data_IF_937718087890
#
_entry.id   IF_937718087890
#
_cell.length_a   1.000
_cell.length_b   1.000
_cell.length_c   1.000
_cell.angle_alpha   90.00
_cell.angle_beta   90.00
_cell.angle_gamma   90.00
#
_symmetry.space_group_name_H-M   'P 1'
#
loop_
_entity.id
_entity.type
_entity.pdbx_description
1 polymer ?
#
# COMPACT_ATOMS: atom_id res chain seq x y z
N UNK A 1 -1.26 -22.61 -41.39
CA UNK A 1 -2.74 -22.98 -40.29
C UNK A 1 -2.39 -22.06 -38.99
N UNK A 2 -2.75 -21.08 -38.96
CA UNK A 2 -2.21 -20.84 -37.64
C UNK A 2 -3.36 -20.97 -36.46
N UNK A 3 -2.92 -21.64 -35.10
CA UNK A 3 -4.26 -21.50 -34.10
C UNK A 3 -4.89 -20.39 -33.84
N UNK A 4 -5.50 -19.36 -33.82
CA UNK A 4 -6.12 -18.55 -33.48
C UNK A 4 -6.70 -19.20 -31.80
N UNK A 5 -5.99 -18.56 -31.09
CA UNK A 5 -6.20 -18.39 -29.41
C UNK A 5 -7.37 -17.53 -29.35
N UNK A 6 -8.63 -18.51 -28.76
CA UNK A 6 -9.52 -18.01 -28.77
C UNK A 6 -9.91 -16.12 -27.95
N UNK A 7 -10.38 -15.76 -28.44
CA UNK A 7 -10.41 -14.21 -28.31
C UNK A 7 -10.94 -14.05 -26.38
N UNK A 8 -11.47 -14.98 -26.22
CA UNK A 8 -11.53 -15.23 -24.41
C UNK A 8 -10.70 -15.68 -23.69
N UNK A 9 -9.25 -16.43 -23.85
CA UNK A 9 -8.03 -15.93 -23.14
C UNK A 9 -7.09 -14.96 -23.54
N UNK A 10 -7.36 -14.35 -24.82
CA UNK A 10 -7.18 -12.75 -24.94
C UNK A 10 -7.13 -11.78 -24.03
N UNK A 11 -8.81 -11.97 -23.89
CA UNK A 11 -9.51 -10.98 -23.16
C UNK A 11 -8.80 -11.09 -21.51
N UNK A 12 -8.87 -12.50 -21.27
CA UNK A 12 -7.88 -12.86 -19.63
C UNK A 12 -6.79 -12.40 -19.84
N UNK A 13 -6.21 -12.54 -20.33
CA UNK A 13 -4.48 -11.99 -20.66
C UNK A 13 -4.46 -10.44 -20.77
N UNK A 14 -5.35 -9.47 -21.32
CA UNK A 14 -5.14 -8.01 -21.43
C UNK A 14 -5.85 -7.83 -19.66
N UNK A 15 -6.73 -8.35 -19.24
CA UNK A 15 -7.29 -7.94 -18.06
C UNK A 15 -6.07 -8.55 -16.73
N UNK A 16 -5.09 -9.31 -17.45
CA UNK A 16 -4.26 -9.83 -15.86
C UNK A 16 -2.95 -8.91 -15.78
N UNK A 17 -2.83 -7.67 -16.08
CA UNK A 17 -1.76 -6.57 -15.46
C UNK A 17 -1.96 -5.59 -14.74
N UNK A 18 -2.91 -5.63 -14.17
CA UNK A 18 -3.19 -4.55 -12.89
C UNK A 18 -3.17 -5.19 -11.85
N UNK A 19 -1.62 -5.86 -11.39
CA UNK A 19 -2.04 -5.90 -9.88
C UNK A 19 -2.26 -4.44 -8.73
N UNK A 20 -3.41 -4.70 -8.45
CA UNK A 20 -3.85 -3.66 -7.74
C UNK A 20 -2.79 -4.02 -6.25
N UNK A 21 -2.20 -2.83 -6.15
CA UNK A 21 -1.14 -2.83 -5.06
C UNK A 21 -2.17 -1.74 -3.91
N UNK A 22 -2.30 -2.17 -2.93
CA UNK A 22 -2.88 -1.57 -1.54
C UNK A 22 -2.33 -1.57 -0.73
N UNK A 23 -2.46 -0.35 -0.54
CA UNK A 23 -1.54 0.42 0.97
C UNK A 23 -1.92 0.24 2.28
N UNK A 24 -1.90 -0.83 3.54
CA UNK A 24 -2.04 -1.09 4.24
C UNK A 24 -1.44 0.16 5.86
N UNK A 25 -2.28 0.88 6.22
CA UNK A 25 -1.53 1.58 7.43
C UNK A 25 -0.81 0.53 8.80
N UNK A 26 0.19 0.74 8.98
CA UNK A 26 0.78 -0.23 10.03
C UNK A 26 1.95 0.45 11.23
N UNK A 27 1.47 -0.16 12.26
CA UNK A 27 2.24 0.12 13.48
C UNK A 27 3.09 -0.59 13.73
N UNK A 28 4.42 -0.58 14.21
CA UNK A 28 5.33 -1.00 14.39
C UNK A 28 5.23 -1.79 16.06
N UNK A 29 5.30 -0.82 17.25
CA UNK A 29 5.07 -1.48 18.29
C UNK A 29 3.37 -1.18 18.59
N UNK A 30 3.38 -1.51 19.71
CA UNK A 30 2.23 -1.27 21.17
C UNK A 30 2.33 0.59 21.49
N UNK A 31 3.86 1.12 21.27
CA UNK A 31 4.06 2.87 22.06
C UNK A 31 3.34 2.96 21.08
N UNK A 32 4.01 3.21 19.51
CA UNK A 32 3.40 3.58 18.42
C UNK A 32 2.00 3.74 18.07
N UNK A 33 1.43 2.40 18.17
CA UNK A 33 -0.35 2.50 18.18
C UNK A 33 -0.51 3.27 19.44
N UNK A 34 -0.31 3.58 20.74
CA UNK A 34 -0.96 4.48 21.80
C UNK A 34 -0.99 5.86 21.08
N UNK A 35 0.45 6.01 20.56
CA UNK A 35 0.70 7.22 20.39
C UNK A 35 -0.25 7.64 18.94
N UNK A 36 -0.44 7.21 18.17
CA UNK A 36 -1.59 7.33 17.19
C UNK A 36 -3.08 7.20 17.92
N UNK A 37 -3.72 6.42 18.78
CA UNK A 37 -4.50 6.84 19.27
C UNK A 37 -4.91 7.17 20.09
N UNK A 38 -4.05 8.50 20.64
CA UNK A 38 -3.72 9.80 21.31
C UNK A 38 -4.95 10.83 20.61
N UNK A 39 -4.38 10.77 19.21
CA UNK A 39 -3.98 11.99 18.36
C UNK A 39 -5.75 11.50 17.16
N UNK A 40 -6.34 10.04 16.94
CA UNK A 40 -7.24 9.75 16.61
C UNK A 40 -8.89 10.49 17.22
N UNK A 41 -9.37 11.03 15.98
CA UNK A 41 -10.52 11.58 16.78
C UNK A 41 -11.76 10.49 16.89
N UNK A 42 -11.55 9.04 16.23
CA UNK A 42 -12.01 8.16 15.57
C UNK A 42 -11.51 6.61 16.41
N UNK A 43 -11.06 7.28 17.70
CA UNK A 43 -10.02 6.11 19.07
C UNK A 43 -11.08 5.33 19.07
N UNK A 44 -12.88 5.49 19.26
CA UNK A 44 -13.40 4.70 19.88
C UNK A 44 -13.46 3.16 18.75
N UNK A 45 -13.36 3.31 17.43
CA UNK A 45 -13.81 2.50 16.93
C UNK A 45 -12.36 1.53 16.70
N UNK A 46 -11.45 1.79 17.52
CA UNK A 46 -10.01 1.31 17.34
C UNK A 46 -10.10 0.35 18.32
N UNK A 47 -8.86 -0.74 18.11
CA UNK A 47 -8.86 -1.86 18.82
C UNK A 47 -8.52 -1.59 20.57
N UNK A 48 -9.06 -1.28 21.63
CA UNK A 48 -8.18 -1.17 22.75
C UNK A 48 -6.65 -1.74 22.66
N UNK A 49 -6.38 -2.68 22.49
CA UNK A 49 -4.99 -3.71 22.34
C UNK A 49 -4.29 -3.60 21.08
N UNK A 50 -3.13 -3.16 20.68
CA UNK A 50 -2.34 -3.46 19.65
C UNK A 50 -2.28 -4.88 19.19
N UNK A 51 -2.35 -6.10 20.34
CA UNK A 51 -2.61 -7.34 19.83
C UNK A 51 -3.53 -7.83 19.07
N UNK A 52 -4.49 -7.13 19.09
CA UNK A 52 -6.23 -7.63 19.14
C UNK A 52 -6.17 -6.81 17.46
N UNK A 53 -5.36 -5.69 17.69
CA UNK A 53 -5.89 -4.49 16.25
C UNK A 53 -4.78 -5.61 14.81
N UNK A 54 -3.72 -6.00 15.80
CA UNK A 54 -2.99 -6.70 14.92
C UNK A 54 -3.07 -7.86 14.18
N UNK A 55 -3.55 -8.70 15.02
CA UNK A 55 -4.55 -10.02 14.79
C UNK A 55 -5.58 -9.96 13.55
N UNK A 56 -5.92 -8.64 14.18
CA UNK A 56 -7.14 -8.27 12.90
C UNK A 56 -6.57 -7.96 11.71
N UNK A 57 -5.67 -7.08 11.78
CA UNK A 57 -5.32 -6.39 10.65
C UNK A 57 -4.24 -7.24 9.64
N UNK A 58 -3.99 -8.72 10.36
CA UNK A 58 -3.24 -9.59 10.11
C UNK A 58 -4.17 -10.37 8.68
N UNK A 59 -4.91 -10.87 9.32
CA UNK A 59 -6.73 -11.16 8.90
C UNK A 59 -6.98 -10.81 7.68
N UNK A 60 -7.12 -8.98 7.70
CA UNK A 60 -7.46 -8.49 6.78
C UNK A 60 -6.53 -8.16 5.65
N UNK A 61 -5.23 -8.55 5.65
CA UNK A 61 -4.11 -8.73 4.52
C UNK A 61 -4.42 -9.89 3.89
N UNK A 62 -4.26 -10.45 4.78
CA UNK A 62 -4.64 -11.88 4.07
C UNK A 62 -5.75 -12.43 3.10
N UNK A 63 -6.67 -11.57 3.52
CA UNK A 63 -8.12 -11.98 3.21
C UNK A 63 -8.02 -11.01 1.85
N UNK A 64 -7.04 -10.33 1.48
CA UNK A 64 -6.79 -8.83 0.12
C UNK A 64 -5.75 -9.72 -0.90
N UNK A 65 -4.91 -10.02 0.26
CA UNK A 65 -3.84 -11.48 -0.97
C UNK A 65 -4.43 -12.49 -1.21
N UNK A 66 -5.46 -13.18 -0.73
CA UNK A 66 -6.50 -14.16 -0.95
C UNK A 66 -7.18 -14.06 -2.38
N UNK A 67 -7.74 -12.41 -2.60
CA UNK A 67 -8.47 -11.77 -3.63
C UNK A 67 -7.47 -11.26 -4.69
N UNK A 68 -6.21 -11.70 -4.67
CA UNK A 68 -5.11 -11.27 -5.66
C UNK A 68 -4.75 -9.75 -5.31
N UNK A 69 -4.84 -8.98 -4.59
CA UNK A 69 -4.34 -7.86 -4.27
C UNK A 69 -2.67 -7.81 -3.93
N UNK A 70 -1.77 -6.98 -4.00
CA UNK A 70 -0.66 -6.92 -2.95
C UNK A 70 -0.57 -6.03 -2.31
N UNK A 71 -0.49 -6.87 -1.12
CA UNK A 71 -0.33 -5.41 0.31
C UNK A 71 0.79 -4.82 0.59
N UNK A 72 0.78 -3.95 0.92
CA UNK A 72 2.08 -3.09 1.28
C UNK A 72 1.58 -2.82 2.52
N UNK A 73 2.67 -2.84 3.45
CA UNK A 73 2.93 -2.28 4.73
C UNK A 73 3.07 -0.69 4.80
N UNK A 74 2.60 0.19 4.83
CA UNK A 74 3.38 1.73 4.89
C UNK A 74 3.34 1.82 6.57
N UNK A 75 4.39 2.85 6.77
CA UNK A 75 4.65 2.99 7.99
C UNK A 75 4.61 4.71 7.49
N UNK A 76 4.53 4.92 8.61
CA UNK A 76 4.11 6.52 9.22
C UNK A 76 4.69 6.80 10.74
N UNK A 77 5.07 8.08 10.73
CA UNK A 77 4.74 9.22 12.52
C UNK A 77 3.18 9.79 12.14
N UNK A 78 3.28 9.71 13.71
CA UNK A 78 1.84 10.71 13.56
C UNK A 78 2.01 12.11 13.03
N UNK A 79 3.44 12.38 13.25
CA UNK A 79 3.52 13.86 12.74
C UNK A 79 3.15 13.86 11.34
N UNK A 80 3.93 13.22 10.40
CA UNK A 80 3.66 13.14 9.25
C UNK A 80 2.27 12.83 8.69
N UNK A 81 1.60 11.99 9.61
CA UNK A 81 0.12 11.88 9.08
C UNK A 81 -0.81 12.92 9.19
N UNK A 82 -0.23 13.77 10.06
CA UNK A 82 -0.94 14.81 10.86
C UNK A 82 -0.89 16.12 9.99
N UNK A 83 0.56 16.28 9.56
CA UNK A 83 0.51 17.23 8.48
C UNK A 83 0.17 17.20 6.86
N UNK A 84 -0.39 15.64 6.63
CA UNK A 84 -1.12 14.89 5.21
C UNK A 84 -2.14 15.29 5.75
N UNK A 85 -3.07 15.27 6.76
CA UNK A 85 -4.21 15.28 7.18
C UNK A 85 -4.61 17.10 6.89
N UNK A 86 -3.90 17.86 7.70
CA UNK A 86 -4.15 18.99 7.12
C UNK A 86 -3.57 19.80 5.99
N UNK A 87 -2.55 19.26 5.22
CA UNK A 87 -2.57 19.68 3.97
C UNK A 87 -4.12 18.92 3.31
N UNK A 88 -4.28 18.08 3.25
CA UNK A 88 -5.71 17.35 2.74
C UNK A 88 -7.23 17.94 3.00
N UNK A 89 -6.92 18.84 4.16
CA UNK A 89 -8.24 19.44 5.03
C UNK A 89 -9.11 18.34 5.41
N UNK A 90 -8.72 16.96 5.72
CA UNK A 90 -9.36 15.59 6.08
C UNK A 90 -9.31 15.64 7.89
N UNK A 91 -10.20 14.81 8.18
CA UNK A 91 -9.68 14.96 9.50
C UNK A 91 -9.03 13.00 9.99
N UNK A 92 -9.06 12.92 10.95
CA UNK A 92 -7.91 12.13 11.17
C UNK A 92 -8.61 10.81 11.88
N UNK A 93 -9.08 10.32 11.05
CA UNK A 93 -9.38 8.94 10.80
C UNK A 93 -9.46 8.27 10.05
N UNK A 94 -9.89 6.57 10.38
CA UNK A 94 -9.98 5.55 9.38
C UNK A 94 -10.12 5.78 7.47
N UNK A 95 -10.45 7.05 7.05
CA UNK A 95 -10.63 6.84 5.97
C UNK A 95 -9.07 7.48 5.39
N UNK A 96 -8.99 8.49 6.55
CA UNK A 96 -7.59 9.06 5.82
C UNK A 96 -6.60 8.38 6.47
N UNK A 97 -6.41 7.52 6.51
CA UNK A 97 -5.23 6.52 7.16
C UNK A 97 -5.22 5.96 6.01
N UNK A 98 -6.58 5.63 5.70
CA UNK A 98 -6.00 4.04 4.60
C UNK A 98 -5.94 4.99 2.58
N UNK A 99 -6.45 6.72 2.50
CA UNK A 99 -6.17 7.18 1.52
C UNK A 99 -4.34 7.47 1.65
N UNK A 100 -4.09 7.88 2.97
CA UNK A 100 -2.50 8.11 2.99
C UNK A 100 -1.69 7.05 3.07
N UNK A 101 -2.08 5.84 3.22
CA UNK A 101 -1.65 4.71 2.84
C UNK A 101 -1.13 4.34 1.47
N UNK A 102 -2.70 4.27 0.45
CA UNK A 102 -2.39 4.10 -0.73
C UNK A 102 -1.36 5.02 -1.21
N UNK A 103 -1.90 6.73 -1.01
CA UNK A 103 -0.69 7.55 -1.82
C UNK A 103 0.67 7.57 -1.11
N UNK A 104 1.01 6.81 -0.41
CA UNK A 104 2.68 6.72 -0.22
C UNK A 104 2.73 5.77 -1.08
N UNK A 105 2.12 4.67 -1.05
CA UNK A 105 2.42 3.44 -2.11
C UNK A 105 2.25 3.80 -3.19
N UNK A 106 1.67 4.45 -3.38
CA UNK A 106 1.85 5.27 -4.98
C UNK A 106 2.81 6.09 -5.46
N UNK A 107 3.18 7.23 -4.66
CA UNK A 107 4.38 7.56 -4.25
C UNK A 107 5.74 7.11 -4.69
N UNK A 108 5.87 5.78 -3.99
CA UNK A 108 6.72 4.68 -3.90
C UNK A 108 7.10 4.15 -4.91
N UNK A 109 5.85 3.53 -5.76
CA UNK A 109 5.83 3.38 -7.23
C UNK A 109 6.67 4.16 -8.20
N UNK A 110 6.13 5.39 -7.85
CA UNK A 110 6.29 6.13 -9.01
C UNK A 110 7.87 6.46 -9.30
N UNK A 111 9.02 6.14 -8.16
CA UNK A 111 10.20 6.15 -8.96
C UNK A 111 10.65 4.86 -9.41
N UNK A 112 10.28 4.81 -11.20
CA UNK A 112 11.59 4.37 -11.50
C UNK A 112 12.80 4.70 -11.13
N UNK A 113 12.98 2.64 -11.14
CA UNK A 113 14.48 2.97 -10.84
C UNK A 113 15.50 3.64 -12.01
N UNK A 114 15.39 4.59 -12.07
CA UNK A 114 16.78 5.79 -12.70
C UNK A 114 18.23 4.33 -12.20
N UNK A 115 18.90 4.02 -12.84
CA UNK A 115 20.59 3.95 -13.24
C UNK A 115 20.56 2.17 -12.85
N UNK A 116 20.91 1.28 -13.62
CA UNK A 116 21.79 1.17 -14.76
C UNK A 116 22.33 0.90 -16.01
N UNK A 117 22.34 1.53 -17.08
CA UNK A 117 22.86 0.72 -18.19
C UNK A 117 23.81 1.65 -18.53
N UNK A 118 25.41 0.96 -17.87
CA UNK A 118 26.64 1.78 -18.04
C UNK A 118 27.00 0.69 -19.08
N UNK A 119 26.81 1.43 -20.84
CA UNK A 119 27.48 1.38 -21.79
C UNK A 119 28.87 1.20 -21.79
N UNK A 120 29.20 -0.49 -22.37
CA UNK A 120 30.49 -0.85 -22.93
C UNK A 120 30.82 -1.76 -24.33
N UNK A 121 29.86 -1.35 -24.79
CA UNK A 121 30.02 -2.29 -26.38
C UNK A 121 31.11 -1.43 -26.83
N UNK A 122 32.25 -2.53 -27.05
CA UNK A 122 33.47 -2.57 -28.18
C UNK A 122 33.56 -1.67 -28.97
N UNK A 123 35.17 -1.28 -29.03
CA UNK A 123 35.31 -0.43 -30.35
C UNK A 123 36.45 -1.66 -30.33
N UNK A 124 36.29 -2.68 -31.53
CA UNK A 124 36.77 -3.42 -32.56
C UNK A 124 37.44 -2.52 -33.47
N UNK A 125 38.85 -2.05 -33.68
CA UNK A 125 39.30 -1.85 -35.37
C UNK A 125 40.69 -1.85 -35.53
#
# INVERSE_FOLDING_TARGET
MYPKKTVTEQIKALHKSQVTNVGFFWYRDAEQYARFLSIYEDRDTMHDTYALWHKQAAKAVKQYERRGFVTHRVYSTPEELLAWCQANGTPLNAASRSAFANEKLATAAKRPNSLSNAIGRAGHH
#
